data_IF_413818857760
#
_entry.id   IF_413818857760
#
_cell.length_a   1.000
_cell.length_b   1.000
_cell.length_c   1.000
_cell.angle_alpha   90.00
_cell.angle_beta   90.00
_cell.angle_gamma   90.00
#
_symmetry.space_group_name_H-M   'P 1'
#
loop_
_entity.id
_entity.type
_entity.pdbx_description
1 polymer ?
#
# COMPACT_ATOMS: atom_id res chain seq x y z
N UNK A 1 -7.04 27.71 2.09
CA UNK A 1 -5.73 28.19 1.54
C UNK A 1 -4.86 26.90 1.05
N UNK A 2 -4.60 26.36 1.92
CA UNK A 2 -3.82 25.16 1.88
C UNK A 2 -4.33 23.97 1.26
N UNK A 3 -5.69 23.45 1.00
CA UNK A 3 -5.67 22.70 0.31
C UNK A 3 -5.69 23.19 -1.26
N UNK A 4 -6.60 24.12 -2.06
CA UNK A 4 -6.58 24.62 -2.91
C UNK A 4 -4.88 24.68 -3.81
N UNK A 5 -4.27 25.44 -2.59
CA UNK A 5 -2.39 25.58 -2.97
C UNK A 5 -2.19 24.13 -3.69
N UNK A 6 -2.89 22.79 -2.49
CA UNK A 6 -1.72 21.35 -2.57
C UNK A 6 -2.72 20.80 -4.29
N UNK A 7 -3.96 20.98 -4.43
CA UNK A 7 -4.45 21.52 -5.62
C UNK A 7 -4.06 21.53 -7.19
N UNK A 8 -3.41 23.01 -6.83
CA UNK A 8 -2.57 23.16 -7.89
C UNK A 8 -1.70 22.63 -8.30
N UNK A 9 -0.71 21.82 -7.08
CA UNK A 9 0.62 21.02 -7.79
C UNK A 9 0.32 19.78 -8.36
N UNK A 10 -0.88 19.61 -8.33
CA UNK A 10 -1.15 18.35 -9.59
C UNK A 10 -2.05 18.51 -10.79
N UNK A 11 -1.53 17.37 -11.44
CA UNK A 11 -2.52 17.18 -12.49
C UNK A 11 -4.02 17.45 -12.74
N UNK A 12 -4.15 17.76 -13.72
CA UNK A 12 -5.77 18.20 -13.98
C UNK A 12 -7.28 16.83 -14.02
N UNK A 13 -6.62 15.81 -14.21
CA UNK A 13 -7.54 14.54 -14.39
C UNK A 13 -7.26 14.38 -12.64
N UNK A 14 -6.24 14.83 -11.82
CA UNK A 14 -6.08 14.31 -10.32
C UNK A 14 -7.19 15.38 -9.41
N UNK A 15 -6.99 16.75 -10.00
CA UNK A 15 -8.14 17.81 -9.32
C UNK A 15 -9.07 17.35 -9.46
N UNK A 16 -10.04 16.60 -10.83
CA UNK A 16 -11.15 16.55 -11.17
C UNK A 16 -11.67 15.46 -10.44
N UNK A 17 -10.86 14.05 -10.32
CA UNK A 17 -10.80 12.80 -9.17
C UNK A 17 -10.90 13.36 -7.67
N UNK A 18 -10.11 14.13 -7.39
CA UNK A 18 -10.05 14.50 -5.81
C UNK A 18 -11.35 15.42 -5.79
N UNK A 19 -11.68 16.75 -6.53
CA UNK A 19 -12.82 17.22 -6.04
C UNK A 19 -14.14 16.26 -6.33
N UNK A 20 -14.37 14.96 -6.68
CA UNK A 20 -16.00 14.20 -7.15
C UNK A 20 -15.93 13.75 -5.11
N UNK A 21 -14.83 13.73 -4.60
CA UNK A 21 -15.34 12.86 -3.57
C UNK A 21 -16.24 13.44 -2.21
N UNK A 22 -17.50 12.66 -2.40
CA UNK A 22 -18.60 13.18 -1.08
C UNK A 22 -18.03 13.49 -0.12
N UNK A 23 -17.01 13.19 0.58
CA UNK A 23 -16.53 13.29 2.06
C UNK A 23 -15.20 14.46 1.76
N UNK A 24 -15.01 14.96 2.42
CA UNK A 24 -13.99 15.80 2.21
C UNK A 24 -12.39 15.18 2.51
N UNK A 25 -12.90 14.52 4.06
CA UNK A 25 -11.62 13.39 4.38
C UNK A 25 -10.69 12.86 2.87
N UNK A 26 -11.55 12.00 2.56
CA UNK A 26 -11.26 11.24 1.37
C UNK A 26 -10.46 12.25 0.05
N UNK A 27 -10.76 13.08 0.04
CA UNK A 27 -10.26 13.79 -1.21
C UNK A 27 -8.75 14.60 -0.09
N UNK A 28 -8.93 15.01 0.97
CA UNK A 28 -7.47 15.51 1.77
C UNK A 28 -6.59 14.06 1.35
N UNK A 29 -6.90 13.15 1.96
CA UNK A 29 -6.20 11.53 1.74
C UNK A 29 -5.60 11.36 0.46
N UNK A 30 -6.65 11.62 -0.73
CA UNK A 30 -6.13 11.31 -2.45
C UNK A 30 -5.29 12.38 -2.60
N UNK A 31 -5.43 13.88 -2.38
CA UNK A 31 -4.65 14.94 -2.56
C UNK A 31 -2.92 14.45 -1.80
N UNK A 32 -2.89 14.15 -0.56
CA UNK A 32 -1.90 14.08 0.19
C UNK A 32 -1.24 12.81 -0.28
N UNK A 33 -1.93 11.49 -0.55
CA UNK A 33 -1.29 10.13 -1.64
C UNK A 33 -0.39 11.06 -3.02
N UNK A 34 -1.17 11.85 -3.52
CA UNK A 34 -0.34 12.84 -4.93
C UNK A 34 0.63 13.74 -4.71
N UNK A 35 0.70 14.03 -3.10
CA UNK A 35 1.50 15.22 -3.24
C UNK A 35 3.14 14.61 -2.80
N UNK A 36 2.87 13.36 -1.95
CA UNK A 36 3.92 12.68 -1.14
C UNK A 36 5.31 12.47 -1.73
N UNK A 37 4.97 11.75 -3.15
CA UNK A 37 5.36 11.50 -3.94
C UNK A 37 6.29 12.70 -4.76
N UNK A 38 5.83 13.66 -4.79
CA UNK A 38 6.17 14.73 -5.57
C UNK A 38 7.14 15.39 -4.51
N UNK A 39 6.99 15.70 -3.28
CA UNK A 39 7.34 15.91 -1.92
C UNK A 39 9.22 15.36 -2.53
N UNK A 40 9.22 13.81 -2.24
CA UNK A 40 10.41 13.62 -2.55
C UNK A 40 11.24 13.91 -3.81
N UNK A 41 10.72 13.66 -4.91
CA UNK A 41 10.95 13.96 -5.92
C UNK A 41 11.54 15.84 -5.94
N UNK A 42 10.58 16.72 -5.50
CA UNK A 42 11.34 17.85 -5.43
C UNK A 42 13.02 17.77 -4.32
N UNK A 43 13.09 16.81 -3.23
CA UNK A 43 14.10 17.03 -2.52
C UNK A 43 14.92 16.45 -3.60
N UNK A 44 15.02 15.40 -3.80
CA UNK A 44 16.08 14.79 -4.96
C UNK A 44 16.44 15.80 -6.52
N UNK A 45 15.88 17.01 -6.43
CA UNK A 45 16.16 18.06 -7.51
C UNK A 45 15.21 17.89 -8.53
N UNK A 46 14.34 17.38 -8.05
CA UNK A 46 12.94 17.79 -9.65
C UNK A 46 12.78 18.83 -9.89
N UNK A 47 12.54 19.62 -10.91
CA UNK A 47 11.69 20.95 -11.21
C UNK A 47 9.91 20.12 -10.84
N UNK A 48 9.24 21.02 -10.69
CA UNK A 48 7.71 20.90 -10.17
C UNK A 48 7.13 19.98 -12.50
N UNK A 49 7.53 21.00 -12.91
CA UNK A 49 6.93 21.26 -14.82
C UNK A 49 8.17 19.41 -15.08
N UNK A 50 8.82 18.81 -14.76
CA UNK A 50 9.28 17.76 -15.09
C UNK A 50 8.35 16.78 -14.59
N UNK A 51 7.84 16.31 -13.49
CA UNK A 51 7.33 15.90 -12.14
C UNK A 51 5.72 15.28 -13.33
N UNK A 52 6.20 14.02 -14.00
CA UNK A 52 4.89 13.62 -14.64
C UNK A 52 5.10 12.17 -14.27
N UNK A 53 3.48 11.69 -13.89
CA UNK A 53 3.07 10.61 -13.72
C UNK A 53 2.09 9.91 -14.47
N UNK A 54 2.10 8.45 -14.67
CA UNK A 54 1.49 7.92 -15.32
C UNK A 54 0.73 6.24 -14.70
N UNK A 55 0.48 5.49 -14.62
CA UNK A 55 -0.37 4.65 -14.32
C UNK A 55 -0.12 2.90 -14.81
N UNK A 56 0.15 1.95 -14.20
CA UNK A 56 -0.09 0.83 -14.71
C UNK A 56 -1.55 0.32 -15.17
N UNK A 57 -1.18 -0.98 -16.08
CA UNK A 57 -3.06 -1.57 -15.76
C UNK A 57 -3.47 -1.73 -14.69
N UNK A 58 -2.69 -2.24 -14.17
CA UNK A 58 -3.44 -2.45 -12.69
C UNK A 58 -3.35 -1.05 -11.56
N UNK A 59 -3.66 -0.25 -12.38
CA UNK A 59 -3.52 1.49 -11.74
C UNK A 59 -2.41 2.07 -10.68
N UNK A 60 -1.45 1.08 -10.62
CA UNK A 60 0.11 1.15 -9.65
C UNK A 60 0.30 2.49 -10.19
N UNK A 61 1.11 3.60 -9.56
CA UNK A 61 1.35 5.09 -10.16
C UNK A 61 2.81 5.06 -10.51
N UNK A 62 3.22 5.61 -11.46
CA UNK A 62 4.96 5.44 -11.50
C UNK A 62 5.48 6.54 -12.51
N UNK A 63 6.32 7.33 -12.01
CA UNK A 63 7.56 8.17 -12.76
C UNK A 63 7.36 8.04 -13.92
N UNK A 64 7.18 9.01 -14.60
CA UNK A 64 7.64 8.74 -16.32
C UNK A 64 8.64 9.16 -16.64
N UNK A 65 8.94 10.37 -15.90
CA UNK A 65 10.28 11.23 -16.20
C UNK A 65 11.40 10.75 -15.33
N UNK A 66 12.28 9.85 -16.28
CA UNK A 66 13.29 9.06 -15.75
C UNK A 66 15.07 10.64 -16.22
N UNK A 67 15.24 10.88 -14.78
CA UNK A 67 16.26 11.56 -15.02
C UNK A 67 17.38 10.43 -15.46
N UNK A 68 18.52 11.07 -16.32
CA UNK A 68 19.63 9.57 -16.54
C UNK A 68 20.57 8.71 -15.38
N UNK A 69 20.03 9.26 -14.64
CA UNK A 69 21.14 8.84 -13.23
C UNK A 69 20.19 8.12 -12.09
N UNK A 70 18.73 8.73 -11.72
CA UNK A 70 17.93 8.24 -10.82
C UNK A 70 16.51 8.38 -11.13
N UNK A 71 15.77 7.41 -10.35
CA UNK A 71 14.47 8.07 -10.39
C UNK A 71 13.84 6.98 -8.89
N UNK A 72 12.38 7.36 -8.51
CA UNK A 72 12.22 6.52 -7.77
C UNK A 72 10.62 5.95 -8.02
N UNK A 73 10.85 4.39 -7.39
CA UNK A 73 9.58 3.62 -7.26
C UNK A 73 8.93 4.07 -5.76
N UNK A 74 7.47 3.87 -5.73
CA UNK A 74 6.88 4.05 -4.31
C UNK A 74 5.52 3.79 -4.68
N UNK A 75 4.80 3.25 -3.26
CA UNK A 75 3.40 2.59 -3.00
C UNK A 75 3.08 3.40 -2.47
N UNK A 76 1.52 4.24 -2.20
CA UNK A 76 0.70 4.90 -0.72
C UNK A 76 -0.15 3.85 -0.96
N UNK A 77 -0.62 4.17 0.80
CA UNK A 77 -1.52 3.84 1.35
C UNK A 77 -2.39 4.90 2.18
N UNK A 78 -3.43 4.60 2.58
CA UNK A 78 -4.10 5.47 3.44
C UNK A 78 -5.38 4.95 4.13
N UNK A 79 -5.51 4.75 5.38
CA UNK A 79 -6.47 4.87 5.90
C UNK A 79 -6.81 6.05 7.60
N UNK A 80 -8.25 6.09 7.62
CA UNK A 80 -8.75 7.26 8.50
C UNK A 80 -7.97 8.22 8.47
N UNK A 81 -6.97 8.96 9.27
CA UNK A 81 -5.91 10.19 9.76
C UNK A 81 -4.87 9.76 9.21
N UNK A 82 -4.48 8.82 8.17
CA UNK A 82 -3.38 8.56 7.82
C UNK A 82 -2.93 8.35 6.38
N UNK A 83 -2.44 8.70 6.00
CA UNK A 83 -1.36 8.40 4.63
C UNK A 83 0.04 8.05 4.82
N UNK A 84 0.14 6.73 4.08
CA UNK A 84 1.68 6.42 4.17
C UNK A 84 1.92 6.40 2.93
N UNK A 85 3.52 6.73 2.72
CA UNK A 85 4.16 6.28 1.20
C UNK A 85 5.20 5.58 1.70
N UNK A 86 5.93 3.91 1.05
CA UNK A 86 7.07 3.60 1.05
C UNK A 86 7.79 4.26 -0.43
N UNK A 87 8.85 3.94 -0.21
CA UNK A 87 9.52 4.92 -1.80
C UNK A 87 11.00 3.82 -1.63
N UNK A 88 11.80 3.77 -2.95
CA UNK A 88 13.03 3.31 -3.21
C UNK A 88 14.03 4.09 -3.62
N UNK A 89 14.74 5.38 -3.72
CA UNK A 89 15.50 5.68 -5.15
C UNK A 89 15.88 4.67 -5.85
N UNK A 90 15.76 4.26 -7.46
CA UNK A 90 16.79 3.49 -7.71
C UNK A 90 17.65 4.47 -8.58
N UNK A 91 18.90 3.95 -9.36
CA UNK A 91 19.94 4.30 -9.74
C UNK A 91 19.98 3.53 -11.10
N UNK A 92 19.81 4.76 -12.21
CA UNK A 92 20.33 4.09 -13.13
C UNK A 92 21.35 3.21 -14.00
N UNK A 93 21.17 1.77 -13.87
CA UNK A 93 22.53 0.99 -13.97
C UNK A 93 22.47 0.81 -15.63
N UNK A 94 23.65 0.89 -16.32
CA UNK A 94 23.52 1.48 -18.03
C UNK A 94 23.81 -0.45 -18.28
N UNK A 95 24.18 -1.34 -17.66
CA UNK A 95 24.57 -2.47 -17.40
C UNK A 95 23.85 -3.90 -17.20
N UNK A 96 22.95 -3.39 -16.55
CA UNK A 96 21.34 -4.12 -16.65
C UNK A 96 20.68 -3.43 -17.56
N UNK A 97 20.20 -4.10 -18.66
CA UNK A 97 19.21 -4.27 -19.54
C UNK A 97 18.11 -3.20 -18.91
N UNK A 98 18.35 -2.07 -19.30
CA UNK A 98 17.77 -0.67 -19.17
C UNK A 98 16.82 -0.89 -17.93
N UNK A 99 16.84 0.37 -16.99
CA UNK A 99 15.20 0.61 -16.56
C UNK A 99 14.72 1.31 -18.07
N UNK A 100 13.81 0.13 -18.82
CA UNK A 100 12.76 0.45 -19.77
C UNK A 100 12.18 1.41 -19.36
N UNK A 101 11.82 2.68 -20.13
CA UNK A 101 10.93 3.37 -19.64
C UNK A 101 9.69 2.85 -19.06
N UNK A 102 9.16 2.99 -17.50
CA UNK A 102 8.30 2.04 -17.30
C UNK A 102 6.87 1.75 -18.40
N UNK A 103 7.36 0.55 -18.64
CA UNK A 103 5.73 -0.04 -19.83
C UNK A 103 4.60 -0.18 -18.74
N UNK A 104 2.95 0.61 -19.42
CA UNK A 104 2.46 -0.16 -18.58
C UNK A 104 1.85 -1.52 -18.50
N UNK A 105 2.01 -2.25 -18.92
CA UNK A 105 2.24 -3.67 -18.67
C UNK A 105 2.42 -4.13 -17.55
N UNK A 106 1.96 -4.87 -16.64
CA UNK A 106 2.25 -5.27 -15.46
C UNK A 106 2.83 -6.40 -15.42
N UNK A 107 3.54 -6.90 -16.27
CA UNK A 107 4.15 -8.38 -16.29
C UNK A 107 5.86 -8.22 -15.67
N UNK A 108 6.14 -6.44 -15.74
CA UNK A 108 7.68 -6.59 -14.89
C UNK A 108 7.24 -5.32 -13.86
N UNK A 109 7.25 -5.28 -12.99
CA UNK A 109 7.13 -4.08 -11.74
C UNK A 109 8.20 -3.20 -11.63
N UNK A 110 7.75 -2.01 -11.65
CA UNK A 110 8.71 -0.84 -11.63
C UNK A 110 9.10 -0.67 -10.49
N UNK A 111 8.93 -1.25 -9.74
CA UNK A 111 9.72 -1.96 -8.13
C UNK A 111 9.03 -2.59 -7.04
N UNK A 112 9.22 -3.46 -6.48
CA UNK A 112 8.36 -4.43 -6.01
C UNK A 112 8.70 -3.74 -4.16
N UNK A 113 7.59 -3.00 -4.57
CA UNK A 113 7.09 -1.99 -2.77
C UNK A 113 5.89 -2.12 -2.92
N UNK A 114 5.21 -2.41 -2.05
CA UNK A 114 4.16 -1.94 -1.46
C UNK A 114 4.21 -2.13 0.15
N UNK A 115 3.08 -0.81 0.30
CA UNK A 115 2.72 -0.40 1.50
C UNK A 115 1.12 -0.68 1.93
N UNK A 116 0.99 -0.85 3.64
CA UNK A 116 -0.40 -0.79 3.66
C UNK A 116 -0.58 -0.59 5.17
N UNK A 117 -2.06 0.48 5.69
CA UNK A 117 -2.14 0.41 6.74
C UNK A 117 -3.74 0.66 6.80
N UNK A 118 -4.11 0.01 7.83
CA UNK A 118 -5.27 -0.33 8.43
C UNK A 118 -5.50 0.22 9.65
N UNK A 119 -6.20 1.01 10.27
CA UNK A 119 -7.21 1.04 11.62
C UNK A 119 -7.43 0.04 11.78
N UNK A 120 -7.33 -0.30 13.42
CA UNK A 120 -7.27 -1.59 14.19
C UNK A 120 -9.09 -1.19 14.79
N UNK A 121 -10.12 -1.66 14.16
CA UNK A 121 -11.37 -1.16 14.16
C UNK A 121 -12.23 -2.92 14.07
N UNK A 122 -13.52 -2.99 14.82
CA UNK A 122 -14.32 -3.72 14.06
C UNK A 122 -14.90 -3.20 13.12
N UNK A 123 -15.41 -3.37 11.97
CA UNK A 123 -16.42 -2.52 10.96
C UNK A 123 -17.62 -2.76 11.49
N UNK A 124 -18.25 -1.22 11.10
CA UNK A 124 -19.88 -1.35 11.51
C UNK A 124 -21.26 -2.12 11.49
N UNK A 125 -20.66 -2.93 10.73
CA UNK A 125 -21.09 -4.61 10.29
C UNK A 125 -21.04 -5.21 10.62
N UNK A 126 -20.05 -5.45 11.58
CA UNK A 126 -19.59 -6.85 12.02
C UNK A 126 -19.82 -6.56 13.49
N UNK A 127 -20.82 -7.37 14.56
CA UNK A 127 -21.12 -7.55 15.50
C UNK A 127 -19.93 -8.08 16.50
N UNK A 128 -19.23 -8.46 15.91
CA UNK A 128 -17.88 -9.28 16.64
C UNK A 128 -17.04 -9.45 15.72
N UNK A 129 -15.99 -9.78 16.37
CA UNK A 129 -14.83 -10.18 15.99
C UNK A 129 -15.23 -11.83 14.85
N UNK A 130 -15.60 -12.43 15.49
CA UNK A 130 -16.00 -14.12 14.90
C UNK A 130 -16.86 -13.82 13.81
N UNK A 131 -18.09 -12.61 14.03
CA UNK A 131 -18.57 -12.68 12.75
C UNK A 131 -18.46 -12.06 11.43
N UNK A 132 -17.31 -11.36 11.96
CA UNK A 132 -16.02 -10.43 11.02
C UNK A 132 -15.02 -11.42 10.45
N UNK A 133 -14.51 -12.34 11.40
CA UNK A 133 -13.33 -13.02 10.51
C UNK A 133 -14.50 -13.88 9.77
N UNK A 134 -16.19 -14.60 10.21
CA UNK A 134 -16.58 -15.09 9.09
C UNK A 134 -16.95 -14.57 7.64
N UNK A 135 -16.63 -12.84 7.56
CA UNK A 135 -16.62 -12.21 6.15
C UNK A 135 -15.80 -12.52 5.52
N UNK A 136 -14.83 -12.80 6.06
CA UNK A 136 -13.31 -12.28 5.55
C UNK A 136 -12.12 -13.79 5.65
N UNK A 137 -13.04 -14.83 6.02
CA UNK A 137 -12.06 -16.37 5.88
C UNK A 137 -11.51 -16.49 5.28
N UNK A 138 -11.79 -16.28 3.54
CA UNK A 138 -10.82 -16.46 2.64
C UNK A 138 -9.46 -15.51 3.01
N UNK A 139 -9.49 -14.30 3.04
CA UNK A 139 -8.43 -13.25 3.51
C UNK A 139 -7.77 -14.07 4.52
N UNK A 140 -7.95 -14.79 5.82
CA UNK A 140 -7.28 -14.74 6.97
C UNK A 140 -6.65 -16.59 6.89
N UNK A 141 -7.73 -17.49 6.16
CA UNK A 141 -7.07 -18.63 6.19
C UNK A 141 -5.96 -19.05 4.99
N UNK A 142 -4.50 -19.57 5.44
CA UNK A 142 -3.75 -19.84 4.79
C UNK A 142 -4.00 -21.53 3.96
N UNK A 143 -4.00 -21.92 3.32
CA UNK A 143 -4.19 -23.59 2.57
C UNK A 143 -4.19 -24.77 3.50
N UNK A 144 -3.47 -24.37 4.57
CA UNK A 144 -3.16 -25.33 5.31
C UNK A 144 -2.98 -25.65 6.83
N UNK A 145 -3.98 -24.43 8.01
CA UNK A 145 -3.95 -24.33 8.87
C UNK A 145 -5.46 -23.73 9.51
N UNK A 146 -5.78 -24.73 10.73
CA UNK A 146 -7.12 -24.26 11.91
C UNK A 146 -6.72 -22.74 11.95
N UNK A 147 -8.17 -22.38 12.58
CA UNK A 147 -8.10 -20.94 13.07
C UNK A 147 -7.01 -20.67 13.70
N UNK A 148 -6.05 -19.38 14.00
CA UNK A 148 -4.71 -19.39 14.86
C UNK A 148 -5.56 -19.27 16.35
N UNK A 149 -5.22 -19.77 17.76
CA UNK A 149 -5.17 -19.45 18.90
C UNK A 149 -5.20 -18.05 19.01
N UNK A 150 -4.37 -17.11 18.48
CA UNK A 150 -4.63 -15.64 18.61
C UNK A 150 -5.97 -15.28 18.15
N UNK A 151 -6.69 -16.00 17.38
CA UNK A 151 -8.46 -15.24 16.86
C UNK A 151 -9.49 -15.71 17.87
N UNK A 152 -9.01 -16.21 19.27
CA UNK A 152 -9.74 -16.71 20.60
C UNK A 152 -9.57 -15.62 21.01
N UNK A 153 -8.84 -14.38 21.28
CA UNK A 153 -8.56 -13.48 22.14
C UNK A 153 -9.34 -12.29 21.49
N UNK A 154 -10.33 -11.77 21.88
CA UNK A 154 -10.89 -10.55 21.11
C UNK A 154 -10.02 -9.37 20.40
N UNK A 155 -9.36 -8.70 21.50
CA UNK A 155 -8.24 -7.66 21.33
C UNK A 155 -6.93 -7.63 20.38
N UNK A 156 -6.41 -9.60 20.86
CA UNK A 156 -5.29 -10.38 19.82
C UNK A 156 -5.76 -10.74 18.70
N UNK A 157 -6.59 -11.19 19.03
CA UNK A 157 -7.30 -11.91 16.85
C UNK A 157 -7.72 -10.46 15.82
N UNK A 158 -8.16 -9.04 16.88
CA UNK A 158 -8.38 -8.54 16.23
C UNK A 158 -6.80 -7.92 15.50
N UNK A 159 -6.18 -7.79 16.10
CA UNK A 159 -4.74 -6.74 15.41
C UNK A 159 -4.03 -7.97 15.15
N UNK A 160 -4.07 -9.28 14.83
CA UNK A 160 -3.38 -10.67 14.38
C UNK A 160 -3.99 -10.45 12.96
N UNK A 161 -5.59 -10.36 12.73
CA UNK A 161 -6.08 -10.22 11.41
C UNK A 161 -5.71 -8.93 10.55
N UNK A 162 -5.85 -8.09 11.41
CA UNK A 162 -5.36 -6.69 10.70
C UNK A 162 -4.00 -6.75 9.56
N UNK A 163 -3.00 -7.59 11.14
CA UNK A 163 -1.51 -7.79 10.65
C UNK A 163 -1.46 -8.78 9.33
N UNK A 164 -2.48 -10.01 9.04
CA UNK A 164 -2.26 -10.77 7.67
C UNK A 164 -2.75 -9.74 6.80
N UNK A 165 -3.84 -9.70 7.06
CA UNK A 165 -4.39 -8.62 5.90
C UNK A 165 -3.48 -7.32 5.19
N UNK A 166 -2.99 -6.71 5.96
CA UNK A 166 -1.95 -5.42 5.25
C UNK A 166 -0.84 -5.87 5.04
N UNK A 167 -0.35 -7.27 5.50
CA UNK A 167 1.31 -7.71 4.98
C UNK A 167 0.53 -8.39 3.34
N UNK A 168 -0.70 -9.21 3.17
CA UNK A 168 -1.10 -9.92 1.90
C UNK A 168 -1.65 -8.44 1.21
N UNK A 169 -2.04 -7.43 1.68
CA UNK A 169 -2.08 -6.43 0.72
C UNK A 169 -0.87 -5.35 0.06
N UNK A 170 -0.16 -5.30 1.22
CA UNK A 170 1.22 -4.75 1.03
C UNK A 170 1.88 -6.13 -0.54
N UNK A 171 1.69 -6.71 -0.07
CA UNK A 171 2.50 -7.76 -1.16
C UNK A 171 1.89 -7.80 -2.36
N UNK A 172 0.55 -7.87 -2.23
CA UNK A 172 -0.42 -7.87 -3.92
C UNK A 172 -0.21 -6.91 -4.34
N UNK A 173 0.16 -5.13 -3.52
CA UNK A 173 0.53 -4.37 -4.22
C UNK A 173 2.13 -4.06 -4.22
N UNK A 174 2.80 -4.23 -3.99
CA UNK A 174 4.44 -5.16 -4.09
C UNK A 174 4.54 -5.67 -5.81
N UNK A 175 3.52 -6.62 -6.26
CA UNK A 175 3.47 -7.43 -7.26
C UNK A 175 2.91 -6.58 -8.79
N UNK A 176 2.32 -6.32 -7.83
CA UNK A 176 1.02 -5.04 -8.86
C UNK A 176 0.26 -5.91 -9.39
N UNK A 177 -0.57 -6.82 -8.88
CA UNK A 177 -1.46 -7.77 -9.11
C UNK A 177 -2.93 -7.26 -8.93
N UNK A 178 -3.46 -6.26 -8.88
CA UNK A 178 -4.59 -5.28 -8.56
C UNK A 178 -5.36 -5.54 -7.25
N UNK A 179 -6.49 -5.20 -7.65
CA UNK A 179 -7.74 -5.26 -6.86
C UNK A 179 -8.35 -6.74 -7.14
N UNK A 180 -8.92 -7.39 -6.55
CA UNK A 180 -9.85 -9.08 -6.80
C UNK A 180 -8.59 -9.89 -7.00
N UNK A 181 -7.38 -9.98 -6.46
CA UNK A 181 -6.21 -10.87 -6.38
C UNK A 181 -6.95 -11.99 -5.17
N UNK A 182 -6.73 -12.93 -5.61
CA UNK A 182 -6.84 -13.89 -4.60
C UNK A 182 -5.98 -14.18 -3.35
N UNK A 183 -6.35 -13.31 -2.11
CA UNK A 183 -5.59 -13.68 -1.14
C UNK A 183 -5.47 -14.98 -0.82
N UNK A 184 -5.84 -16.25 -0.61
CA UNK A 184 -5.82 -17.52 -0.54
C UNK A 184 -4.65 -17.87 -0.69
N UNK A 185 -4.10 -17.49 -2.52
CA UNK A 185 -3.26 -17.66 -2.98
C UNK A 185 -1.69 -17.30 -2.06
N UNK A 186 -1.67 -16.26 -0.94
CA UNK A 186 -0.84 -15.89 -0.55
C UNK A 186 -0.67 -16.89 0.92
N UNK A 187 0.04 -17.00 1.18
CA UNK A 187 0.81 -17.73 2.40
C UNK A 187 1.39 -16.40 3.25
N UNK A 188 1.10 -16.57 4.14
CA UNK A 188 1.60 -15.43 5.24
C UNK A 188 1.38 -15.90 6.85
N UNK A 189 3.13 -16.22 7.16
CA UNK A 189 3.09 -16.65 8.75
C UNK A 189 3.50 -15.81 9.61
N UNK A 190 3.07 -15.50 10.25
CA UNK A 190 3.37 -14.31 11.48
C UNK A 190 3.58 -15.01 12.92
N UNK A 191 4.62 -14.81 13.51
CA UNK A 191 4.57 -15.32 15.33
C UNK A 191 4.66 -14.58 15.80
N UNK A 192 3.55 -14.92 17.33
CA UNK A 192 3.94 -13.91 18.72
C UNK A 192 5.40 -13.47 19.14
N UNK A 193 5.50 -12.10 18.83
CA UNK A 193 6.89 -11.57 20.00
C UNK A 193 6.57 -11.32 21.59
N UNK A 194 7.70 -11.85 22.02
CA UNK A 194 7.58 -11.31 23.60
C UNK A 194 8.19 -10.47 24.02
N UNK A 195 8.09 -10.01 25.10
CA UNK A 195 9.50 -9.35 26.11
C UNK A 195 8.69 -9.82 27.60
N UNK A 196 9.93 -10.71 27.67
CA UNK A 196 9.22 -11.06 28.78
C UNK A 196 8.14 -12.52 28.80
N UNK A 197 7.39 -12.50 29.98
CA UNK A 197 5.83 -12.92 29.52
C UNK A 197 4.80 -12.03 29.01
N UNK A 198 5.23 -10.61 28.32
CA UNK A 198 4.18 -9.68 27.79
C UNK A 198 4.46 -10.02 26.47
N UNK A 199 2.96 -10.08 25.73
CA UNK A 199 3.40 -10.22 24.38
C UNK A 199 3.42 -9.03 24.11
N UNK A 200 4.28 -8.65 22.84
CA UNK A 200 4.45 -7.00 22.57
C UNK A 200 4.21 -6.68 21.27
N UNK A 201 3.72 -8.20 20.38
CA UNK A 201 3.71 -7.64 18.91
C UNK A 201 3.76 -9.10 18.30
N UNK A 202 3.64 -9.11 16.96
CA UNK A 202 4.53 -9.99 16.17
C UNK A 202 5.34 -9.49 15.06
N UNK A 203 6.07 -10.92 14.81
CA UNK A 203 7.58 -10.63 13.75
C UNK A 203 7.26 -11.78 12.88
N UNK A 204 8.47 -11.91 11.93
CA UNK A 204 8.04 -12.73 10.96
C UNK A 204 7.86 -12.41 9.54
N UNK A 205 8.58 -12.84 8.27
CA UNK A 205 8.07 -11.99 7.05
C UNK A 205 8.18 -12.92 6.19
N UNK A 206 7.82 -14.42 6.71
CA UNK A 206 7.96 -15.77 5.53
C UNK A 206 6.14 -15.73 4.92
N UNK A 207 6.23 -14.82 3.78
CA UNK A 207 5.36 -14.46 2.60
C UNK A 207 5.83 -14.62 1.65
N UNK A 208 4.56 -15.94 0.49
CA UNK A 208 4.97 -16.82 -0.17
C UNK A 208 3.41 -16.70 -1.22
N UNK A 209 3.46 -16.49 -1.97
CA UNK A 209 2.57 -16.71 -3.32
C UNK A 209 2.61 -17.97 -3.79
#
# INVERSE_FOLDING_TARGET
KLYETGLALVDRDSQDRIKRFYHRADSYRCLLGRLLPRLVLLQLGFRTDEIIFSRTTSGKPFLVTSRLDHTIGFNISHDQAIVVMAFQTLEYDPSRTAFAAPQPDDRQPITLIGVDVMRIALPQFAKSLRAFVSTIEDTVRSSDSDAPEQLQEQNDGLRYLFIIWTLKEAYTKALGLGMGFDFRRIECRIRPQYEGEKKTGYSGTDIRL
#
